data_IF_385230417874
#
_entry.id   IF_385230417874
#
_cell.length_a   1.000
_cell.length_b   1.000
_cell.length_c   1.000
_cell.angle_alpha   90.00
_cell.angle_beta   90.00
_cell.angle_gamma   90.00
#
_symmetry.space_group_name_H-M   'P 1'
#
loop_
_entity.id
_entity.type
_entity.pdbx_description
1 polymer ?
#
# COMPACT_ATOMS: atom_id res chain seq x y z
N UNK A 1 7.91 -20.54 -31.28
CA UNK A 1 8.11 -19.86 -29.42
C UNK A 1 7.59 -18.83 -29.61
N UNK A 2 6.14 -18.96 -28.81
CA UNK A 2 5.45 -17.93 -28.63
C UNK A 2 4.98 -17.49 -27.56
N UNK A 3 5.60 -16.29 -27.38
CA UNK A 3 5.59 -15.44 -26.13
C UNK A 3 4.25 -14.59 -25.71
N UNK A 4 3.36 -15.68 -24.45
CA UNK A 4 2.25 -15.58 -23.96
C UNK A 4 2.37 -15.48 -22.91
N UNK A 5 2.97 -14.27 -22.12
CA UNK A 5 3.10 -14.42 -20.75
C UNK A 5 3.52 -13.27 -20.31
N UNK A 6 3.17 -11.85 -20.84
CA UNK A 6 3.11 -10.51 -20.89
C UNK A 6 2.04 -9.41 -20.67
N UNK A 7 0.56 -10.29 -21.53
CA UNK A 7 -0.26 -9.21 -21.52
C UNK A 7 -1.19 -9.13 -20.32
N UNK A 8 -1.54 -10.71 -19.75
CA UNK A 8 -2.75 -10.63 -18.30
C UNK A 8 -1.66 -9.74 -17.52
N UNK A 9 -0.59 -10.08 -17.18
CA UNK A 9 0.27 -9.26 -16.14
C UNK A 9 0.40 -7.52 -16.11
N UNK A 10 0.57 -7.54 -17.03
CA UNK A 10 0.58 -5.90 -17.73
C UNK A 10 -0.38 -4.95 -17.40
N UNK A 11 -1.85 -5.74 -18.36
CA UNK A 11 -3.54 -5.56 -17.30
C UNK A 11 -3.19 -5.39 -15.65
N UNK A 12 -2.80 -6.34 -14.92
CA UNK A 12 -2.95 -6.45 -14.16
C UNK A 12 -2.29 -5.17 -13.21
N UNK A 13 -1.45 -4.83 -13.57
CA UNK A 13 0.06 -4.24 -13.21
C UNK A 13 -0.55 -2.50 -13.52
N UNK A 14 -1.20 -2.11 -14.31
CA UNK A 14 -1.86 -1.27 -14.92
C UNK A 14 -3.26 -0.93 -14.39
N UNK A 15 -3.78 -1.83 -13.91
CA UNK A 15 -5.19 -1.85 -13.09
C UNK A 15 -4.62 -1.66 -11.67
N UNK A 16 -3.53 -1.80 -11.35
CA UNK A 16 -3.01 -1.90 -9.96
C UNK A 16 -2.28 -0.31 -9.92
N UNK A 17 -1.87 0.07 -10.40
CA UNK A 17 -1.47 1.71 -10.63
C UNK A 17 -2.31 2.43 -10.26
N UNK A 18 -3.37 2.27 -11.38
CA UNK A 18 -5.05 3.13 -11.09
C UNK A 18 -5.58 3.47 -9.88
N UNK A 19 -5.35 1.82 -9.13
CA UNK A 19 -6.50 2.07 -8.37
C UNK A 19 -5.45 2.31 -6.89
N UNK A 20 -4.13 2.49 -6.95
CA UNK A 20 -3.07 2.80 -6.13
C UNK A 20 -3.50 4.42 -6.08
N UNK A 21 -3.30 5.24 -7.27
CA UNK A 21 -3.41 6.79 -7.46
C UNK A 21 -4.40 7.12 -6.99
N UNK A 22 -6.03 6.35 -7.28
CA UNK A 22 -6.85 6.77 -6.72
C UNK A 22 -6.53 6.76 -5.21
N UNK A 23 -6.25 5.80 -4.53
CA UNK A 23 -6.40 5.87 -3.20
C UNK A 23 -5.51 6.50 -2.35
N UNK A 24 -4.52 6.73 -3.29
CA UNK A 24 -3.15 7.63 -2.45
C UNK A 24 -3.66 8.77 -2.83
N UNK A 25 -4.21 9.26 -3.63
CA UNK A 25 -4.88 11.04 -3.85
C UNK A 25 -5.85 10.92 -2.72
N UNK A 26 -6.86 10.57 -2.90
CA UNK A 26 -7.35 10.36 -1.28
C UNK A 26 -6.97 10.57 -0.14
N UNK A 27 -5.42 10.41 -0.34
CA UNK A 27 -4.71 9.97 1.27
C UNK A 27 -4.10 11.29 1.56
N UNK A 28 -3.96 12.53 0.44
CA UNK A 28 -3.86 13.98 0.97
C UNK A 28 -5.09 14.57 1.10
N UNK A 29 -6.40 14.52 0.81
CA UNK A 29 -7.69 15.03 1.89
C UNK A 29 -7.79 13.95 3.13
N UNK A 30 -7.60 12.65 3.30
CA UNK A 30 -8.28 12.28 4.49
C UNK A 30 -7.15 11.32 4.82
N UNK A 31 -5.78 11.48 5.50
CA UNK A 31 -4.40 11.03 5.90
C UNK A 31 -5.02 9.57 6.80
N UNK A 32 -6.03 9.81 7.58
CA UNK A 32 -6.35 9.19 9.04
C UNK A 32 -7.39 8.64 8.51
N UNK A 33 -8.05 8.15 7.05
CA UNK A 33 -9.03 7.18 6.97
C UNK A 33 -9.00 5.28 7.16
N UNK A 34 -6.99 5.30 7.53
CA UNK A 34 -6.44 3.89 7.24
C UNK A 34 -6.68 3.38 8.68
N UNK A 35 -6.96 1.59 8.19
CA UNK A 35 -6.77 1.32 9.40
C UNK A 35 -5.40 1.04 10.57
N UNK A 36 -5.30 1.64 12.16
CA UNK A 36 -4.23 1.45 12.40
C UNK A 36 -3.53 -0.12 12.43
N UNK A 37 -2.66 -0.21 12.15
CA UNK A 37 -2.11 -1.74 12.55
C UNK A 37 -2.18 -1.97 13.46
N UNK A 38 -2.36 -3.46 13.30
CA UNK A 38 -3.07 -3.98 15.12
C UNK A 38 -1.26 -4.59 16.10
N UNK A 39 -0.70 -4.49 15.06
CA UNK A 39 1.03 -4.63 15.71
C UNK A 39 1.66 -3.26 16.62
N UNK A 40 1.86 -3.54 17.85
CA UNK A 40 2.24 -1.99 18.73
C UNK A 40 3.43 -1.76 18.22
N UNK A 41 4.59 -2.81 17.18
CA UNK A 41 5.78 -2.39 16.70
C UNK A 41 5.81 -1.11 15.86
N UNK A 42 4.77 -1.44 14.67
CA UNK A 42 4.29 -1.00 13.66
C UNK A 42 3.75 0.56 14.07
N UNK A 43 2.51 0.03 15.68
CA UNK A 43 2.23 1.96 15.61
C UNK A 43 3.48 2.76 16.57
N UNK A 44 4.03 2.13 17.56
CA UNK A 44 4.91 2.78 18.02
C UNK A 44 5.96 3.57 17.04
N UNK A 45 5.95 3.13 15.74
CA UNK A 45 7.34 3.82 14.34
C UNK A 45 6.02 4.84 14.06
N UNK A 46 5.07 4.90 13.95
CA UNK A 46 4.01 6.12 13.15
C UNK A 46 3.68 5.32 12.17
N UNK A 47 3.99 4.41 11.97
CA UNK A 47 3.35 3.65 10.61
C UNK A 47 1.59 3.36 10.56
N UNK A 48 1.14 3.89 9.44
CA UNK A 48 -0.17 3.16 8.92
C UNK A 48 -0.24 2.47 7.58
N UNK A 49 -1.58 1.64 7.59
CA UNK A 49 -0.97 0.41 6.25
C UNK A 49 -2.62 0.90 6.02
N UNK A 50 -2.79 0.90 4.53
CA UNK A 50 -4.22 1.11 3.03
C UNK A 50 -4.05 -0.48 2.81
N UNK A 51 -5.21 -1.31 2.71
CA UNK A 51 -5.42 -2.48 2.21
C UNK A 51 -5.55 -1.77 0.61
N UNK A 52 -5.47 -2.18 -0.54
CA UNK A 52 -5.63 -1.84 -1.90
C UNK A 52 -5.62 -3.07 -2.72
N UNK A 53 -6.81 -3.82 -2.43
CA UNK A 53 -7.38 -4.71 -2.97
C UNK A 53 -6.29 -5.85 -2.35
N UNK A 54 -5.47 -6.36 -3.28
CA UNK A 54 -4.38 -7.62 -2.65
C UNK A 54 -3.22 -7.02 -2.46
N UNK A 55 -3.30 -6.04 -1.81
CA UNK A 55 -2.37 -5.23 -1.45
C UNK A 55 -1.96 -3.85 -0.44
N UNK A 56 -1.11 -4.42 0.60
CA UNK A 56 -0.87 -3.58 1.19
C UNK A 56 0.50 -2.57 1.20
N UNK A 57 -0.06 -1.25 1.61
CA UNK A 57 0.54 0.06 1.64
C UNK A 57 0.97 1.03 2.97
N UNK A 58 2.63 -0.19 2.85
CA UNK A 58 2.86 0.88 4.42
C UNK A 58 3.27 2.64 4.23
N UNK A 59 3.00 3.52 4.83
CA UNK A 59 2.62 4.34 4.86
C UNK A 59 3.15 5.71 6.40
N UNK A 60 4.16 6.78 6.66
CA UNK A 60 3.97 7.36 7.79
C UNK A 60 3.28 8.67 7.18
N UNK A 61 2.57 9.32 7.73
CA UNK A 61 1.91 10.53 8.04
C UNK A 61 2.88 11.87 8.98
N UNK A 62 3.27 12.49 8.44
CA UNK A 62 4.03 13.96 9.19
C UNK A 62 3.10 15.03 8.84
N UNK A 63 2.35 15.15 9.97
CA UNK A 63 1.16 16.39 10.32
C UNK A 63 1.41 17.48 10.28
N UNK A 64 3.24 17.58 10.99
CA UNK A 64 3.63 18.87 11.09
C UNK A 64 3.91 19.50 9.35
N UNK A 65 4.45 18.49 8.35
CA UNK A 65 4.49 19.00 7.08
C UNK A 65 3.70 18.70 6.08
N UNK A 66 2.57 17.82 6.56
CA UNK A 66 1.53 18.03 5.78
C UNK A 66 1.82 17.01 4.64
N UNK A 67 2.84 16.02 4.94
CA UNK A 67 3.46 14.81 4.17
C UNK A 67 3.37 13.85 4.43
N UNK A 68 2.72 13.27 3.16
CA UNK A 68 2.04 11.45 3.15
C UNK A 68 3.70 11.15 2.86
N UNK A 69 4.25 9.68 3.30
CA UNK A 69 5.70 9.61 3.04
C UNK A 69 5.14 7.58 3.09
N UNK A 70 4.90 7.04 1.74
CA UNK A 70 5.10 5.48 1.30
C UNK A 70 6.24 5.14 1.38
N UNK A 71 6.54 3.84 2.25
CA UNK A 71 7.72 3.66 2.33
C UNK A 71 7.40 2.01 2.03
N UNK A 72 6.53 1.20 1.73
CA UNK A 72 6.80 0.23 0.76
C UNK A 72 5.57 -0.73 0.45
N UNK A 73 5.21 -0.97 -0.21
CA UNK A 73 3.89 -1.49 -1.11
C UNK A 73 3.88 -3.06 -1.04
N UNK A 74 3.00 -3.95 -0.63
CA UNK A 74 3.39 -5.72 -0.97
C UNK A 74 2.07 -5.97 -0.85
N UNK A 75 2.70 -7.25 -1.95
CA UNK A 75 1.28 -8.17 -2.18
C UNK A 75 0.67 -8.67 -0.97
N UNK A 76 -0.93 -8.67 -0.59
CA UNK A 76 -0.77 -9.38 0.35
C UNK A 76 -1.61 -10.80 0.74
N UNK A 77 -1.24 -11.47 -0.56
CA UNK A 77 -1.06 -12.98 -0.78
C UNK A 77 -0.06 -13.65 -0.36
N UNK A 78 0.90 -12.99 0.28
CA UNK A 78 2.10 -13.72 0.49
C UNK A 78 1.92 -13.26 2.26
N UNK A 79 1.62 -14.52 3.01
CA UNK A 79 0.97 -14.49 4.35
C UNK A 79 2.29 -13.95 4.85
N UNK A 80 2.03 -13.39 6.09
CA UNK A 80 2.85 -12.02 6.81
C UNK A 80 4.19 -12.73 7.62
N UNK A 81 4.20 -13.87 7.80
CA UNK A 81 5.02 -14.89 8.75
C UNK A 81 6.56 -14.51 8.64
N UNK A 82 7.00 -13.61 7.46
CA UNK A 82 8.48 -13.66 7.38
C UNK A 82 8.96 -12.23 7.63
N UNK A 83 8.32 -11.82 8.29
CA UNK A 83 8.33 -9.96 8.58
C UNK A 83 8.51 -10.38 10.56
N UNK A 84 8.77 -11.60 11.15
CA UNK A 84 9.46 -11.97 11.87
C UNK A 84 10.60 -12.57 12.18
#
# INVERSE_FOLDING_TARGET
MRFHLQTDALEAALNFLVKIDENISQLKDFPCKSKKTEDESLKSKGYQMLVIGNYLVFYVVFENKKIVEIRIILHGKRKYKFLL
#
